data_IF_615413394399
#
_entry.id   IF_615413394399
#
_cell.length_a   1.000
_cell.length_b   1.000
_cell.length_c   1.000
_cell.angle_alpha   90.00
_cell.angle_beta   90.00
_cell.angle_gamma   90.00
#
_symmetry.space_group_name_H-M   'P 1'
#
loop_
_entity.id
_entity.type
_entity.pdbx_description
1 polymer ?
#
# COMPACT_ATOMS: atom_id res chain seq x y z
N UNK A 1 20.35 80.26 42.60
CA UNK A 1 20.12 79.97 44.23
C UNK A 1 18.34 80.09 43.46
N UNK A 2 17.88 78.70 44.32
CA UNK A 2 16.64 79.13 44.22
C UNK A 2 15.93 79.76 44.94
N UNK A 3 14.29 80.29 44.64
CA UNK A 3 13.97 81.38 44.88
C UNK A 3 13.63 81.77 46.77
N UNK A 4 13.48 80.75 47.59
CA UNK A 4 13.57 80.55 48.82
C UNK A 4 14.97 80.23 49.83
N UNK A 5 16.30 80.40 48.92
CA UNK A 5 17.53 80.10 49.59
C UNK A 5 17.99 81.70 48.96
N UNK A 6 16.98 82.30 48.23
CA UNK A 6 17.63 84.09 47.93
C UNK A 6 16.58 84.84 48.51
N UNK A 7 15.16 84.02 49.44
CA UNK A 7 14.49 84.45 50.39
C UNK A 7 15.51 84.76 51.91
N UNK A 8 16.31 83.55 51.73
CA UNK A 8 17.29 83.31 53.67
C UNK A 8 18.35 83.87 53.45
N UNK A 9 18.90 84.19 52.39
CA UNK A 9 19.95 84.93 51.57
C UNK A 9 19.41 86.85 52.09
N UNK A 10 18.52 86.96 51.58
CA UNK A 10 17.89 88.64 52.04
C UNK A 10 17.59 88.86 53.13
N UNK A 11 17.05 87.88 53.93
CA UNK A 11 16.75 87.72 55.33
C UNK A 11 17.91 88.02 56.54
N UNK A 12 19.04 87.31 56.15
CA UNK A 12 20.29 87.01 56.94
C UNK A 12 20.82 88.56 56.66
N UNK A 13 20.90 88.98 55.47
CA UNK A 13 21.90 90.51 55.09
C UNK A 13 20.58 91.43 55.80
N UNK A 14 19.47 91.05 56.12
CA UNK A 14 18.31 92.40 56.05
C UNK A 14 18.14 92.23 58.24
N UNK A 15 18.60 90.92 58.23
CA UNK A 15 18.51 90.90 59.87
C UNK A 15 19.77 91.85 60.72
N UNK A 16 19.26 92.82 61.93
CA UNK A 16 19.78 94.02 62.86
C UNK A 16 20.56 92.94 63.80
N UNK A 17 20.33 91.61 64.33
CA UNK A 17 20.23 90.92 65.55
C UNK A 17 21.54 90.06 65.23
N UNK A 18 22.10 90.13 63.87
CA UNK A 18 23.00 89.06 63.87
C UNK A 18 24.14 90.37 63.35
N UNK A 19 25.79 89.73 64.07
CA UNK A 19 26.83 90.43 64.05
C UNK A 19 27.62 90.08 62.69
N UNK A 20 28.33 90.83 62.09
CA UNK A 20 29.44 91.20 61.24
C UNK A 20 29.77 89.15 60.98
N UNK A 21 30.42 88.68 61.66
CA UNK A 21 30.59 87.06 61.35
C UNK A 21 29.76 86.21 61.51
N UNK A 22 28.73 86.49 62.08
CA UNK A 22 27.79 85.22 61.89
C UNK A 22 26.85 85.55 60.40
N UNK A 23 26.73 86.46 60.03
CA UNK A 23 26.48 86.90 58.68
C UNK A 23 27.40 86.17 57.60
N UNK A 24 28.68 86.37 57.91
CA UNK A 24 29.50 85.72 57.18
C UNK A 24 29.63 84.17 56.78
N UNK A 25 29.30 83.38 58.33
CA UNK A 25 29.10 82.29 58.42
C UNK A 25 28.18 81.68 57.58
N UNK A 26 26.81 82.30 58.09
CA UNK A 26 25.78 82.06 57.39
C UNK A 26 25.90 81.67 56.17
N UNK A 27 26.04 83.29 55.50
CA UNK A 27 26.36 83.30 54.31
C UNK A 27 26.68 82.52 53.68
N UNK A 28 28.04 81.84 54.03
CA UNK A 28 29.14 80.71 53.20
C UNK A 28 28.28 79.55 53.75
N UNK A 29 27.57 78.92 54.57
CA UNK A 29 27.15 77.87 54.76
C UNK A 29 25.79 77.75 53.39
N UNK A 30 25.17 79.03 53.63
CA UNK A 30 24.00 78.82 52.46
C UNK A 30 24.83 78.57 50.76
N UNK A 31 25.50 79.24 50.70
CA UNK A 31 26.48 79.61 49.33
C UNK A 31 26.99 77.61 49.23
N UNK A 32 27.36 76.95 50.63
CA UNK A 32 27.83 75.65 50.11
C UNK A 32 26.43 75.15 50.14
N UNK A 33 25.48 75.30 50.78
CA UNK A 33 24.19 74.69 50.48
C UNK A 33 23.71 74.46 48.69
N UNK A 34 23.85 75.92 48.34
CA UNK A 34 23.61 75.73 47.23
C UNK A 34 24.09 75.37 45.73
N UNK A 35 25.43 74.96 46.03
CA UNK A 35 26.30 74.41 45.55
C UNK A 35 26.04 72.80 45.63
N UNK A 36 25.59 71.98 46.70
CA UNK A 36 25.28 71.10 47.32
C UNK A 36 24.27 70.46 46.11
N UNK A 37 23.37 71.34 46.50
CA UNK A 37 22.07 71.07 45.60
C UNK A 37 22.18 71.26 44.18
N UNK A 38 22.85 72.54 43.78
CA UNK A 38 22.80 72.21 42.49
C UNK A 38 23.11 70.86 42.02
N UNK A 39 24.66 70.34 42.65
CA UNK A 39 24.96 69.24 42.15
C UNK A 39 24.45 67.87 42.00
N UNK A 40 23.60 67.59 42.96
CA UNK A 40 22.20 66.72 43.39
C UNK A 40 21.41 67.02 42.37
N UNK A 41 20.78 67.82 42.03
CA UNK A 41 20.01 68.45 40.83
C UNK A 41 20.33 67.69 39.71
N UNK A 42 21.45 67.90 39.50
CA UNK A 42 22.18 67.26 38.41
C UNK A 42 22.73 66.23 38.00
N UNK A 43 22.90 65.03 39.37
CA UNK A 43 22.58 64.22 39.68
C UNK A 43 21.40 63.45 39.06
N UNK A 44 20.17 64.29 39.64
CA UNK A 44 19.00 63.45 39.75
C UNK A 44 18.26 63.57 38.07
N UNK A 45 18.83 65.00 37.53
CA UNK A 45 18.39 65.36 35.67
C UNK A 45 19.40 63.69 35.30
N UNK A 46 20.39 63.36 35.44
CA UNK A 46 21.14 62.28 34.99
C UNK A 46 20.22 61.26 34.76
N UNK A 47 19.76 60.83 36.26
CA UNK A 47 19.31 59.80 36.83
C UNK A 47 17.59 59.52 36.14
N UNK A 48 17.08 60.50 35.85
CA UNK A 48 15.93 60.62 35.17
C UNK A 48 15.91 60.36 33.94
N UNK A 49 17.18 60.72 33.12
CA UNK A 49 17.26 60.53 31.68
C UNK A 49 17.61 59.25 31.62
N UNK A 50 18.77 58.73 32.13
CA UNK A 50 18.61 57.37 32.10
C UNK A 50 17.33 56.10 32.44
N UNK A 51 16.60 56.69 33.66
CA UNK A 51 15.10 55.85 33.93
C UNK A 51 14.66 56.04 32.60
N UNK A 52 14.16 57.14 32.12
CA UNK A 52 13.32 57.30 30.57
C UNK A 52 13.75 56.62 29.21
N UNK A 53 15.15 56.50 29.50
CA UNK A 53 16.00 55.95 28.14
C UNK A 53 16.18 53.91 28.37
N UNK A 54 15.72 53.64 29.93
CA UNK A 54 15.94 52.31 30.07
C UNK A 54 14.52 51.93 30.01
N UNK A 55 13.19 52.30 29.98
CA UNK A 55 11.77 52.71 29.94
C UNK A 55 11.45 52.20 28.45
N UNK A 56 12.20 53.06 27.91
CA UNK A 56 11.81 52.70 26.18
C UNK A 56 12.44 51.38 25.66
N UNK A 57 13.66 51.08 26.22
CA UNK A 57 14.47 49.84 25.91
C UNK A 57 13.93 48.67 26.64
N UNK A 58 13.16 48.90 27.50
CA UNK A 58 12.47 47.51 28.08
C UNK A 58 10.62 47.70 27.14
N UNK A 59 10.19 48.59 26.73
CA UNK A 59 9.29 48.42 26.15
C UNK A 59 9.66 47.84 24.59
N UNK A 60 10.52 48.20 23.74
CA UNK A 60 11.32 47.61 22.77
C UNK A 60 11.25 45.85 23.01
N UNK A 61 11.91 45.87 23.89
CA UNK A 61 12.41 44.45 24.48
C UNK A 61 11.27 43.50 24.64
N UNK A 62 10.21 43.88 25.24
CA UNK A 62 9.09 43.38 25.44
C UNK A 62 8.54 43.17 24.14
N UNK A 63 8.10 43.67 23.30
CA UNK A 63 7.05 43.89 22.32
C UNK A 63 8.28 42.97 21.46
N UNK A 64 9.29 42.99 21.02
CA UNK A 64 10.25 41.97 20.42
C UNK A 64 9.89 40.63 21.33
N UNK A 65 10.02 40.32 21.90
CA UNK A 65 10.06 38.40 23.05
C UNK A 65 8.38 38.74 22.71
N UNK A 66 7.40 39.23 22.54
CA UNK A 66 6.48 39.07 22.12
C UNK A 66 6.09 38.74 20.50
N UNK A 67 6.23 38.93 19.93
CA UNK A 67 6.84 38.95 18.20
C UNK A 67 7.41 37.51 18.37
N UNK A 68 8.23 37.58 19.06
CA UNK A 68 9.28 35.67 18.83
C UNK A 68 8.72 34.85 19.09
N UNK A 69 8.24 35.24 20.56
CA UNK A 69 7.77 33.95 21.18
C UNK A 69 5.80 33.14 20.17
N UNK A 70 5.18 34.29 19.39
CA UNK A 70 4.36 34.51 19.09
C UNK A 70 4.46 33.53 17.19
N UNK A 71 5.68 33.97 16.86
CA UNK A 71 6.77 33.09 15.61
C UNK A 71 7.13 31.75 16.08
N UNK A 72 7.90 31.46 17.54
CA UNK A 72 7.75 30.12 18.47
C UNK A 72 6.59 29.66 18.21
N UNK A 73 5.35 30.00 18.83
CA UNK A 73 4.28 29.13 18.43
C UNK A 73 3.72 28.63 17.96
N UNK A 74 3.79 29.58 16.30
CA UNK A 74 2.97 29.07 15.10
C UNK A 74 4.08 27.96 14.20
N UNK A 75 5.35 28.32 14.50
CA UNK A 75 6.23 27.38 14.27
C UNK A 75 6.36 26.39 15.07
N UNK A 76 5.86 26.06 16.27
CA UNK A 76 5.41 24.89 16.94
C UNK A 76 4.34 24.35 16.45
N UNK A 77 3.28 25.02 16.67
CA UNK A 77 2.33 24.26 15.93
C UNK A 77 1.87 23.96 14.25
N UNK A 78 2.74 24.39 13.54
CA UNK A 78 2.89 23.69 12.25
C UNK A 78 3.70 22.63 12.15
N UNK A 79 4.79 22.72 12.97
CA UNK A 79 5.89 21.03 13.22
C UNK A 79 4.88 20.43 13.69
N UNK A 80 4.03 20.23 14.99
CA UNK A 80 3.22 19.61 15.13
C UNK A 80 1.93 18.84 14.21
N UNK A 81 1.47 19.96 13.63
CA UNK A 81 0.84 19.11 12.06
C UNK A 81 1.47 18.27 10.92
N UNK A 82 2.75 18.90 10.92
CA UNK A 82 3.24 18.29 9.71
C UNK A 82 3.97 16.93 10.81
N UNK A 83 4.29 16.56 11.58
CA UNK A 83 4.59 15.08 11.86
C UNK A 83 3.07 13.87 12.25
N UNK A 84 1.90 14.67 12.75
CA UNK A 84 0.82 14.00 12.56
C UNK A 84 0.60 13.15 10.90
N UNK A 85 1.08 14.28 9.97
CA UNK A 85 0.81 14.63 8.98
C UNK A 85 1.47 13.05 8.37
N UNK A 86 2.80 13.55 8.86
CA UNK A 86 3.82 11.77 8.41
C UNK A 86 3.33 10.57 9.24
N UNK A 87 2.68 10.46 10.74
CA UNK A 87 2.32 9.64 10.96
C UNK A 87 1.33 8.85 9.95
N UNK A 88 -0.05 9.61 9.68
CA UNK A 88 -0.31 8.77 8.81
C UNK A 88 -0.06 8.31 7.63
N UNK A 89 1.26 9.45 6.69
CA UNK A 89 1.87 8.78 5.79
C UNK A 89 2.47 7.07 5.56
N UNK A 90 3.12 7.57 7.15
CA UNK A 90 3.71 6.29 7.89
C UNK A 90 2.94 4.95 7.81
N UNK A 91 1.55 5.18 8.32
CA UNK A 91 0.78 3.90 8.24
C UNK A 91 0.43 3.86 6.79
N UNK A 92 -0.26 4.66 5.92
CA UNK A 92 -0.19 4.59 4.76
C UNK A 92 1.21 3.21 3.63
N UNK A 93 2.54 3.80 3.92
CA UNK A 93 3.36 2.88 3.53
C UNK A 93 3.80 1.91 4.32
N UNK A 94 2.89 1.02 5.51
CA UNK A 94 3.20 -0.22 6.16
C UNK A 94 1.55 -0.88 5.78
N UNK A 95 0.73 -0.48 4.87
CA UNK A 95 -0.37 -1.32 4.36
C UNK A 95 0.41 -2.49 3.58
N UNK A 96 0.06 -3.56 3.24
CA UNK A 96 0.38 -4.57 2.72
C UNK A 96 -1.18 -5.49 2.27
N UNK A 97 -2.19 -5.07 2.14
CA UNK A 97 -3.39 -5.61 2.03
C UNK A 97 -4.34 -4.87 2.01
N UNK A 98 -5.14 -5.01 1.20
CA UNK A 98 -6.46 -4.12 1.08
C UNK A 98 -7.64 -3.67 2.03
N UNK A 99 -7.16 -4.39 3.21
CA UNK A 99 -7.75 -4.56 4.13
C UNK A 99 -7.53 -3.75 5.26
N UNK A 100 -6.14 -2.92 5.11
CA UNK A 100 -5.58 -2.17 5.82
C UNK A 100 -6.03 -0.93 5.79
N UNK A 101 -6.37 -0.51 5.17
CA UNK A 101 -7.06 0.94 4.90
C UNK A 101 -8.04 1.54 6.20
N UNK A 102 -8.66 0.58 6.68
CA UNK A 102 -9.60 0.68 8.42
C UNK A 102 -8.59 1.58 9.23
N UNK A 103 -7.21 1.14 9.73
CA UNK A 103 -6.41 1.58 10.23
C UNK A 103 -5.89 2.98 9.67
N UNK A 104 -5.37 3.07 8.64
CA UNK A 104 -5.08 4.53 7.91
C UNK A 104 -6.28 5.24 8.21
N UNK A 105 -7.93 4.60 8.01
CA UNK A 105 -8.53 6.01 8.65
C UNK A 105 -8.81 6.10 10.02
N UNK A 106 -8.19 5.29 11.07
CA UNK A 106 -8.53 5.23 12.38
C UNK A 106 -7.36 6.60 12.92
N UNK A 107 -6.26 6.14 12.36
CA UNK A 107 -5.07 7.29 12.46
C UNK A 107 -5.52 9.13 12.24
N UNK A 108 -5.98 8.79 11.10
CA UNK A 108 -6.48 10.84 10.45
C UNK A 108 -7.14 10.88 11.80
N UNK A 109 -8.34 10.46 12.20
CA UNK A 109 -8.84 10.95 13.15
C UNK A 109 -7.98 10.95 14.17
N UNK A 110 -7.46 10.38 14.88
CA UNK A 110 -6.92 10.30 16.03
C UNK A 110 -5.66 11.34 16.22
N UNK A 111 -5.25 11.32 15.01
CA UNK A 111 -4.45 12.64 14.84
C UNK A 111 -4.84 14.18 14.66
N UNK A 112 -6.21 14.06 14.00
CA UNK A 112 -6.80 15.70 13.94
C UNK A 112 -7.31 15.57 15.47
N UNK A 113 -7.89 14.80 16.62
CA UNK A 113 -8.46 15.24 17.97
C UNK A 113 -7.08 15.13 18.64
N UNK A 114 -6.26 14.89 18.78
CA UNK A 114 -4.84 15.27 19.20
C UNK A 114 -4.54 16.67 18.84
N UNK A 115 -4.81 17.20 17.58
CA UNK A 115 -4.01 18.21 17.29
C UNK A 115 -5.33 19.45 17.84
N UNK A 116 -6.17 19.19 18.34
CA UNK A 116 -7.67 19.80 19.05
C UNK A 116 -8.73 20.38 18.41
N UNK A 117 -8.69 19.35 17.13
CA UNK A 117 -9.75 19.58 16.39
C UNK A 117 -11.16 19.08 16.76
N UNK A 118 -11.57 19.65 17.81
CA UNK A 118 -13.21 19.39 18.55
C UNK A 118 -14.26 19.17 17.44
N UNK A 119 -14.78 17.78 16.88
CA UNK A 119 -16.46 17.60 16.35
C UNK A 119 -16.98 16.92 16.89
N UNK A 120 -18.15 17.21 16.46
CA UNK A 120 -19.52 16.59 17.40
C UNK A 120 -19.60 14.76 16.53
N UNK A 121 -18.81 14.67 14.81
CA UNK A 121 -18.74 13.50 14.44
C UNK A 121 -17.60 14.59 12.98
N UNK A 122 -16.74 13.22 12.62
CA UNK A 122 -15.94 13.72 11.55
C UNK A 122 -15.58 12.55 11.11
N UNK A 123 -15.50 12.08 9.48
CA UNK A 123 -15.71 10.73 8.71
C UNK A 123 -14.83 11.52 7.51
N UNK A 124 -14.96 10.03 6.77
CA UNK A 124 -14.22 10.20 5.40
C UNK A 124 -15.69 8.99 4.57
N UNK A 125 -15.82 9.98 3.79
CA UNK A 125 -16.82 9.28 2.59
C UNK A 125 -16.43 8.80 1.29
N UNK A 126 -16.12 7.47 0.81
CA UNK A 126 -15.44 7.15 -0.29
C UNK A 126 -17.11 7.01 -1.52
N UNK A 127 -17.03 7.77 -2.13
CA UNK A 127 -18.11 7.16 -3.44
C UNK A 127 -18.29 6.22 -3.95
N UNK A 128 -19.10 5.79 -4.45
CA UNK A 128 -19.29 4.37 -5.27
C UNK A 128 -19.91 4.77 -6.68
N UNK A 129 -19.10 4.57 -8.02
CA UNK A 129 -18.62 5.11 -9.01
C UNK A 129 -20.58 4.68 -9.37
N UNK A 130 -21.30 5.60 -10.16
CA UNK A 130 -22.46 5.85 -11.29
C UNK A 130 -23.72 4.97 -9.71
N UNK A 131 -23.51 5.26 -8.21
CA UNK A 131 -24.71 5.34 -7.30
C UNK A 131 -24.35 6.56 -6.75
N UNK A 132 -25.75 7.15 -6.06
CA UNK A 132 -26.11 8.55 -5.01
C UNK A 132 -25.67 8.07 -3.41
N UNK A 133 -25.07 6.95 -3.50
CA UNK A 133 -24.01 5.91 -2.08
C UNK A 133 -22.85 6.71 -2.06
N UNK A 134 -22.06 6.48 -0.58
CA UNK A 134 -21.28 6.76 -0.15
C UNK A 134 -20.77 5.76 1.41
N UNK A 135 -19.56 5.16 0.89
CA UNK A 135 -19.21 4.11 1.75
C UNK A 135 -18.57 5.48 2.89
N UNK A 136 -18.99 5.00 4.09
CA UNK A 136 -18.69 6.54 5.03
C UNK A 136 -17.65 5.80 6.60
N UNK A 137 -17.05 6.00 6.41
CA UNK A 137 -15.96 5.79 8.08
C UNK A 137 -16.52 7.04 8.57
N UNK A 138 -16.55 7.36 10.36
CA UNK A 138 -16.99 8.41 10.66
C UNK A 138 -16.36 7.86 12.36
N UNK A 139 -15.90 8.97 12.76
CA UNK A 139 -15.58 9.02 14.41
C UNK A 139 -16.47 10.38 14.74
N UNK A 140 -17.08 9.50 16.06
CA UNK A 140 -18.09 10.18 16.37
C UNK A 140 -17.63 9.95 18.17
N UNK A 141 -18.21 11.23 19.37
CA UNK A 141 -18.05 10.92 20.60
C UNK A 141 -19.03 10.88 21.10
N UNK A 142 -19.29 9.54 21.81
CA UNK A 142 -20.52 9.15 22.57
C UNK A 142 -20.02 9.31 24.06
N UNK A 143 -20.79 10.38 24.63
CA UNK A 143 -20.75 10.31 26.42
C UNK A 143 -19.79 10.13 27.09
N UNK A 144 -18.35 10.18 26.34
CA UNK A 144 -17.42 11.22 27.52
C UNK A 144 -16.15 9.73 27.07
N UNK A 145 -16.38 9.06 26.66
CA UNK A 145 -15.49 7.54 25.93
C UNK A 145 -15.52 7.12 24.67
N UNK A 146 -14.54 7.45 24.38
CA UNK A 146 -13.72 6.68 23.12
C UNK A 146 -14.51 6.68 21.96
N UNK A 147 -13.75 7.54 20.70
CA UNK A 147 -14.62 7.51 18.76
C UNK A 147 -14.27 6.05 18.79
N UNK A 148 -15.62 5.49 18.28
CA UNK A 148 -16.01 4.87 17.99
C UNK A 148 -15.89 4.91 16.59
N UNK A 149 -15.22 4.12 15.65
CA UNK A 149 -15.05 3.80 14.27
C UNK A 149 -16.53 3.42 13.92
N UNK A 150 -17.00 3.84 13.10
CA UNK A 150 -18.09 3.69 12.23
C UNK A 150 -18.36 3.17 11.21
N UNK A 151 -18.70 2.49 10.25
CA UNK A 151 -18.60 2.38 8.72
C UNK A 151 -19.92 1.75 8.51
N UNK A 152 -20.68 2.64 7.45
CA UNK A 152 -21.85 2.27 6.71
C UNK A 152 -22.01 2.70 5.56
N UNK A 153 -23.09 2.66 5.08
CA UNK A 153 -23.62 3.37 3.53
C UNK A 153 -24.71 4.48 3.78
N UNK A 154 -23.85 5.76 3.49
CA UNK A 154 -25.06 6.87 3.37
C UNK A 154 -25.84 7.02 1.96
N UNK A 155 -26.81 7.38 2.15
CA UNK A 155 -27.80 7.80 0.44
C UNK A 155 -27.64 9.33 0.44
N UNK A 156 -27.09 9.38 -0.02
CA UNK A 156 -26.95 11.16 -0.47
C UNK A 156 -28.20 11.94 -1.62
N UNK A 157 -29.55 11.42 -1.02
CA UNK A 157 -30.52 12.05 -1.26
C UNK A 157 -31.64 12.35 -0.09
N UNK A 158 -32.38 13.58 -0.38
CA UNK A 158 -33.62 13.46 0.14
C UNK A 158 -33.57 14.68 1.12
N UNK A 159 -32.18 15.36 1.68
CA UNK A 159 -32.09 16.42 2.02
C UNK A 159 -31.08 17.24 1.17
N UNK A 160 -31.20 18.81 1.29
CA UNK A 160 -30.03 19.84 0.86
C UNK A 160 -28.69 19.57 1.33
N UNK A 161 -28.57 19.18 2.57
CA UNK A 161 -26.63 18.96 2.65
C UNK A 161 -26.51 17.87 2.18
N UNK A 162 -26.96 17.08 1.68
CA UNK A 162 -26.18 15.35 1.32
C UNK A 162 -26.26 15.68 -0.43
N UNK A 163 -27.47 16.55 -1.00
CA UNK A 163 -27.49 16.59 -2.63
C UNK A 163 -26.09 17.60 -3.13
N UNK A 164 -26.01 18.62 -1.72
CA UNK A 164 -24.96 20.06 -2.14
C UNK A 164 -23.70 18.55 -1.79
N UNK A 165 -23.30 18.08 -1.22
CA UNK A 165 -22.03 16.77 -0.72
C UNK A 165 -21.86 16.46 -2.40
N UNK A 166 -22.84 15.44 -2.67
CA UNK A 166 -22.92 15.09 -4.10
C UNK A 166 -22.61 15.63 -5.16
N UNK A 167 -23.13 17.12 -5.34
CA UNK A 167 -22.87 18.11 -6.50
C UNK A 167 -21.29 18.20 -6.20
N UNK A 168 -20.61 18.72 -5.28
CA UNK A 168 -19.67 19.20 -4.95
C UNK A 168 -18.54 18.24 -5.08
N UNK A 169 -18.56 16.99 -4.74
CA UNK A 169 -17.87 15.30 -5.30
C UNK A 169 -17.67 15.86 -6.51
N UNK A 170 -18.77 15.77 -7.39
CA UNK A 170 -19.14 16.16 -9.45
C UNK A 170 -18.19 17.46 -9.61
N UNK A 171 -18.00 18.60 -8.72
CA UNK A 171 -17.44 19.43 -9.27
C UNK A 171 -16.02 19.43 -8.65
N UNK A 172 -16.20 18.65 -8.35
CA UNK A 172 -14.59 18.61 -6.83
C UNK A 172 -14.37 19.71 -6.21
N UNK A 173 -15.43 19.95 -5.69
CA UNK A 173 -15.14 21.46 -4.93
C UNK A 173 -15.26 21.41 -3.28
N UNK A 174 -14.30 21.86 -2.31
CA UNK A 174 -14.93 21.73 -1.19
C UNK A 174 -16.61 22.30 -0.63
N UNK A 175 -17.29 21.89 -0.03
CA UNK A 175 -18.52 22.11 0.53
C UNK A 175 -19.10 22.30 1.96
N UNK A 176 -19.27 23.58 1.97
CA UNK A 176 -19.90 23.70 3.84
C UNK A 176 -21.62 23.70 4.17
N UNK A 177 -21.89 23.87 4.61
CA UNK A 177 -23.29 23.72 5.05
C UNK A 177 -23.80 24.25 6.47
N UNK A 178 -24.87 24.71 6.85
CA UNK A 178 -25.15 25.09 7.92
C UNK A 178 -26.53 24.78 8.58
N UNK A 179 -27.28 23.40 9.23
CA UNK A 179 -28.33 23.11 9.46
C UNK A 179 -28.60 23.83 10.91
N UNK A 180 -29.78 24.19 10.86
CA UNK A 180 -30.84 24.89 12.15
C UNK A 180 -32.06 24.41 11.83
N UNK A 181 -32.22 24.69 13.12
CA UNK A 181 -33.31 24.11 14.08
C UNK A 181 -34.27 22.76 13.09
N UNK A 182 -35.22 23.33 12.53
CA UNK A 182 -35.83 22.04 11.92
C UNK A 182 -35.00 21.38 10.64
N UNK A 183 -34.02 22.12 10.00
CA UNK A 183 -33.38 21.19 8.62
C UNK A 183 -32.18 20.59 9.56
N UNK A 184 -31.69 20.57 10.62
CA UNK A 184 -31.03 19.86 11.41
C UNK A 184 -31.66 18.74 11.96
N UNK A 185 -32.83 18.68 12.58
CA UNK A 185 -34.02 17.41 12.46
C UNK A 185 -33.81 16.97 11.68
N UNK A 186 -34.33 17.06 10.17
CA UNK A 186 -34.60 16.54 8.78
C UNK A 186 -33.54 15.87 8.33
N UNK A 187 -32.15 16.28 8.89
CA UNK A 187 -31.16 15.75 8.52
C UNK A 187 -30.98 14.23 8.85
N UNK A 188 -31.09 14.48 10.41
CA UNK A 188 -30.73 13.53 11.19
C UNK A 188 -31.81 12.13 10.93
N UNK A 189 -32.94 12.94 10.48
CA UNK A 189 -34.05 11.58 10.28
C UNK A 189 -33.93 10.80 8.77
N UNK A 190 -33.08 11.99 7.65
CA UNK A 190 -33.03 11.00 6.26
C UNK A 190 -31.63 10.21 6.72
N UNK A 191 -30.91 10.94 7.54
CA UNK A 191 -29.46 9.77 7.86
C UNK A 191 -29.67 8.29 8.35
N UNK A 192 -30.24 8.46 9.30
CA UNK A 192 -31.16 7.40 9.98
C UNK A 192 -31.60 6.27 9.12
N UNK A 193 -32.76 6.68 8.20
CA UNK A 193 -32.95 5.71 7.15
C UNK A 193 -31.63 4.66 6.11
N UNK A 194 -30.40 5.41 6.32
CA UNK A 194 -29.44 4.73 5.98
C UNK A 194 -28.73 3.63 6.44
N UNK A 195 -27.88 3.24 6.21
CA UNK A 195 -26.57 1.84 7.25
C UNK A 195 -25.63 2.15 7.77
N UNK A 196 -25.46 3.98 7.91
CA UNK A 196 -24.81 4.49 8.82
C UNK A 196 -25.78 4.40 10.16
N UNK A 197 -25.17 3.79 10.78
CA UNK A 197 -25.11 3.67 12.67
C UNK A 197 -24.93 5.29 13.27
N UNK A 198 -25.51 6.56 12.85
CA UNK A 198 -25.76 7.45 13.77
C UNK A 198 -26.75 8.03 14.20
N UNK A 199 -26.87 8.74 15.18
CA UNK A 199 -27.86 8.86 15.94
C UNK A 199 -28.12 10.59 16.03
N UNK A 200 -29.00 11.54 16.06
CA UNK A 200 -29.40 12.80 16.36
C UNK A 200 -28.56 13.07 17.68
N UNK A 201 -27.83 14.16 17.61
CA UNK A 201 -27.35 14.81 19.38
C UNK A 201 -28.93 15.18 20.00
N UNK A 202 -28.44 14.55 21.44
CA UNK A 202 -29.44 15.26 22.40
C UNK A 202 -29.67 16.90 22.48
N UNK A 203 -31.09 17.27 21.86
CA UNK A 203 -30.69 18.11 21.70
C UNK A 203 -31.32 19.54 22.86
N UNK A 204 -30.41 19.92 23.75
CA UNK A 204 -30.51 20.25 25.18
C UNK A 204 -30.70 22.00 24.47
N UNK A 205 -30.52 22.94 23.37
CA UNK A 205 -30.34 24.11 23.13
C UNK A 205 -32.08 24.87 22.55
N UNK A 206 -32.09 25.76 23.06
CA UNK A 206 -33.24 26.64 22.43
C UNK A 206 -33.52 27.06 21.10
N UNK A 207 -32.28 27.13 20.15
CA UNK A 207 -32.02 26.60 18.71
C UNK A 207 -31.01 26.02 18.66
N UNK A 208 -30.79 24.50 18.09
CA UNK A 208 -29.94 23.56 17.64
C UNK A 208 -28.91 24.23 16.25
N UNK A 209 -27.80 23.92 16.50
CA UNK A 209 -27.15 24.43 15.70
C UNK A 209 -26.22 23.69 15.16
N UNK A 210 -25.71 23.06 13.75
CA UNK A 210 -24.72 22.32 13.30
C UNK A 210 -23.57 22.71 12.04
N UNK A 211 -22.22 23.22 11.97
CA UNK A 211 -21.87 23.63 10.99
C UNK A 211 -21.36 22.55 10.32
N UNK A 212 -21.33 22.16 9.20
CA UNK A 212 -20.74 20.71 7.98
C UNK A 212 -19.59 21.70 7.26
N UNK A 213 -18.48 20.73 7.22
CA UNK A 213 -17.68 21.27 6.26
C UNK A 213 -16.65 19.60 5.69
N UNK A 214 -17.15 19.51 4.55
CA UNK A 214 -15.87 18.75 3.32
C UNK A 214 -15.31 19.21 2.50
N UNK A 215 -14.02 18.60 2.52
CA UNK A 215 -12.80 18.68 1.90
C UNK A 215 -13.12 17.52 0.61
N UNK A 216 -13.16 17.86 -0.66
CA UNK A 216 -13.16 16.42 -1.55
C UNK A 216 -11.58 16.41 -2.20
N UNK A 217 -11.60 15.46 -2.22
CA UNK A 217 -10.99 14.52 -2.69
C UNK A 217 -11.13 13.40 -4.34
N UNK A 218 -10.30 13.28 -5.01
CA UNK A 218 -10.88 12.56 -5.85
C UNK A 218 -11.72 11.19 -5.90
N UNK A 219 -11.49 10.26 -5.04
CA UNK A 219 -12.70 9.59 -4.63
C UNK A 219 -13.49 9.96 -3.42
N UNK A 220 -13.52 10.48 -2.83
CA UNK A 220 -14.70 11.45 -1.95
C UNK A 220 -14.10 11.92 -1.26
N UNK A 221 -14.42 12.50 -0.01
CA UNK A 221 -14.24 13.57 0.85
C UNK A 221 -14.32 12.96 2.52
N UNK A 222 -13.19 14.07 3.61
CA UNK A 222 -13.24 14.20 4.59
C UNK A 222 -14.03 15.56 5.42
N UNK A 223 -14.86 14.54 5.74
CA UNK A 223 -16.06 15.76 6.45
C UNK A 223 -15.94 15.90 7.81
N UNK A 224 -16.82 16.78 8.43
CA UNK A 224 -16.64 17.38 10.05
C UNK A 224 -18.34 18.22 10.17
N UNK A 225 -18.65 18.11 11.30
CA UNK A 225 -19.57 18.35 11.95
C UNK A 225 -19.31 18.69 13.24
N UNK A 226 -19.58 20.28 13.24
CA UNK A 226 -18.86 21.37 14.57
C UNK A 226 -20.15 22.21 15.25
N UNK A 227 -20.58 22.21 16.54
CA UNK A 227 -20.98 23.52 16.98
C UNK A 227 -20.68 24.79 16.32
N UNK A 228 -19.44 24.81 16.14
CA UNK A 228 -18.96 26.53 15.95
C UNK A 228 -18.83 26.42 14.40
N UNK A 229 -18.60 27.45 13.68
CA UNK A 229 -18.00 27.83 12.35
C UNK A 229 -16.57 27.00 12.04
N UNK A 230 -16.12 26.63 11.34
CA UNK A 230 -14.62 26.26 11.08
C UNK A 230 -13.81 27.72 10.55
N UNK A 231 -12.82 27.54 11.32
CA UNK A 231 -11.87 28.58 10.64
C UNK A 231 -11.32 28.32 9.19
N UNK A 232 -10.38 29.21 8.87
CA UNK A 232 -9.85 28.80 7.70
C UNK A 232 -8.92 27.85 7.79
N UNK A 233 -7.79 28.04 8.92
CA UNK A 233 -6.99 27.00 9.81
C UNK A 233 -7.43 25.52 10.24
N UNK A 234 -8.75 25.35 10.25
CA UNK A 234 -9.58 24.54 10.46
C UNK A 234 -9.82 23.56 9.09
N UNK A 235 -10.16 24.84 8.00
CA UNK A 235 -10.90 24.28 6.74
C UNK A 235 -8.88 23.68 6.28
N UNK A 236 -8.07 24.58 6.34
CA UNK A 236 -6.67 23.90 5.36
C UNK A 236 -6.24 22.72 6.23
N UNK A 237 -6.27 22.75 7.32
CA UNK A 237 -5.97 21.73 8.19
C UNK A 237 -6.54 20.02 7.41
N UNK A 238 -8.00 20.24 7.80
CA UNK A 238 -8.80 19.37 6.64
C UNK A 238 -8.14 18.34 5.58
N UNK A 239 -8.19 19.84 4.53
CA UNK A 239 -7.71 19.64 3.52
C UNK A 239 -6.24 18.88 3.43
N UNK A 240 -5.17 19.12 3.91
CA UNK A 240 -3.99 18.30 4.45
C UNK A 240 -3.85 17.22 4.62
N UNK A 241 -4.98 16.72 5.61
CA UNK A 241 -5.46 15.18 6.30
C UNK A 241 -6.16 14.62 5.01
N UNK A 242 -6.70 15.26 4.20
CA UNK A 242 -7.80 14.93 3.09
C UNK A 242 -6.77 14.20 1.71
N UNK A 243 -5.48 14.93 1.48
CA UNK A 243 -4.95 14.90 0.53
C UNK A 243 -4.14 14.04 1.10
N UNK A 244 -3.21 13.49 2.02
CA UNK A 244 -2.62 12.49 3.14
C UNK A 244 -3.70 11.17 2.72
N UNK A 245 -4.80 11.34 3.24
CA UNK A 245 -5.78 10.08 3.13
C UNK A 245 -6.24 9.83 1.68
N UNK A 246 -5.65 10.40 0.61
CA UNK A 246 -6.08 10.01 -0.48
C UNK A 246 -5.04 9.50 -1.28
N UNK A 247 -4.31 9.86 -0.88
CA UNK A 247 -2.80 8.76 -1.30
C UNK A 247 -3.43 7.48 -0.68
N UNK A 248 -3.59 6.76 0.62
CA UNK A 248 -3.74 5.92 1.43
C UNK A 248 -4.50 5.32 0.85
N UNK A 249 -6.10 5.91 -0.18
CA UNK A 249 -7.06 5.47 -0.82
C UNK A 249 -6.52 4.90 -1.53
N UNK A 250 -5.81 5.58 -2.40
CA UNK A 250 -5.00 4.80 -3.90
C UNK A 250 -4.71 3.68 -3.86
N UNK A 251 -3.78 3.97 -2.67
CA UNK A 251 -2.71 2.48 -2.49
C UNK A 251 -3.63 1.55 -2.18
N UNK A 252 -5.10 1.89 -1.02
CA UNK A 252 -5.88 0.55 -1.73
C UNK A 252 -6.21 0.14 -2.42
N UNK A 253 -6.58 1.15 -3.22
CA UNK A 253 -7.26 0.48 -4.78
C UNK A 253 -5.81 -0.50 -5.60
N UNK A 254 -5.21 0.14 -5.46
CA UNK A 254 -3.72 -0.60 -6.30
C UNK A 254 -3.50 -1.69 -5.21
N UNK A 255 -3.56 -2.29 -4.41
CA UNK A 255 -3.61 -3.34 -3.29
C UNK A 255 -4.79 -4.64 -3.92
N UNK A 256 -5.67 -3.64 -3.96
CA UNK A 256 -7.20 -5.06 -4.37
C UNK A 256 -7.25 -5.40 -5.35
N UNK A 257 -6.22 -4.13 -6.66
CA UNK A 257 -6.45 -5.20 -7.72
C UNK A 257 -5.02 -5.69 -8.11
N UNK A 258 -4.25 -5.88 -7.24
CA UNK A 258 -3.23 -6.39 -7.39
C UNK A 258 -3.75 -7.84 -6.67
N UNK A 259 -4.42 -7.75 -5.82
CA UNK A 259 -5.05 -9.22 -5.09
C UNK A 259 -5.85 -9.38 -5.77
N UNK A 260 -6.78 -9.06 -6.91
CA UNK A 260 -7.36 -9.51 -7.74
C UNK A 260 -6.79 -10.21 -8.88
N UNK A 261 -5.90 -9.96 -9.64
CA UNK A 261 -5.15 -10.24 -10.78
C UNK A 261 -4.28 -11.03 -10.04
N UNK A 262 -3.54 -11.53 -8.76
CA UNK A 262 -3.07 -12.53 -8.39
C UNK A 262 -3.35 -13.58 -8.06
N UNK A 263 -5.35 -13.83 -8.06
CA UNK A 263 -5.73 -14.92 -7.76
C UNK A 263 -6.52 -15.36 -9.11
N UNK A 264 -6.67 -14.34 -9.95
CA UNK A 264 -6.94 -14.60 -11.63
C UNK A 264 -5.74 -15.52 -11.93
N UNK A 265 -4.35 -14.91 -11.83
CA UNK A 265 -3.06 -15.74 -12.33
C UNK A 265 -2.65 -17.25 -11.86
N UNK A 266 -3.24 -17.33 -10.54
CA UNK A 266 -3.04 -18.60 -9.50
C UNK A 266 -4.34 -19.56 -9.88
N UNK A 267 -5.13 -19.32 -10.58
CA UNK A 267 -6.89 -19.93 -10.46
C UNK A 267 -5.95 -20.53 -12.32
N UNK A 268 -5.68 -19.86 -12.59
CA UNK A 268 -5.08 -20.12 -14.70
C UNK A 268 -4.03 -20.99 -14.33
N UNK A 269 -3.40 -20.81 -13.70
CA UNK A 269 -1.97 -21.59 -13.32
C UNK A 269 -2.54 -23.16 -12.88
N UNK A 270 -3.30 -23.30 -12.06
CA UNK A 270 -3.78 -24.07 -11.35
C UNK A 270 -4.42 -25.24 -12.50
N UNK A 271 -5.09 -24.22 -13.38
CA UNK A 271 -5.81 -24.93 -14.56
C UNK A 271 -4.68 -25.74 -15.58
N UNK A 272 -3.91 -24.93 -15.55
CA UNK A 272 -2.65 -25.35 -16.36
C UNK A 272 -2.31 -26.47 -16.08
N UNK A 273 -1.55 -26.14 -15.00
CA UNK A 273 -0.62 -28.04 -14.20
C UNK A 273 -2.19 -28.75 -14.51
N UNK A 274 -3.36 -29.05 -13.52
CA UNK A 274 -4.52 -29.75 -14.47
C UNK A 274 -4.03 -30.67 -15.71
N UNK A 275 -3.82 -29.59 -16.18
CA UNK A 275 -4.47 -29.88 -17.89
C UNK A 275 -3.27 -31.15 -18.24
N UNK A 276 -1.81 -30.43 -17.88
CA UNK A 276 -0.72 -31.24 -18.29
C UNK A 276 -0.49 -32.39 -17.56
N UNK A 277 -1.43 -32.40 -15.89
CA UNK A 277 -1.05 -33.91 -15.57
C UNK A 277 -2.60 -34.61 -16.17
N UNK A 278 -3.87 -34.53 -16.50
CA UNK A 278 -4.35 -35.08 -17.28
C UNK A 278 -3.88 -35.45 -18.52
N UNK A 279 -3.04 -34.76 -19.34
CA UNK A 279 -2.49 -35.47 -20.44
C UNK A 279 -0.86 -36.11 -20.06
N UNK A 280 -0.48 -36.41 -19.12
CA UNK A 280 0.50 -36.89 -18.58
C UNK A 280 -0.14 -38.38 -18.21
N UNK A 281 -1.59 -38.85 -17.42
CA UNK A 281 -1.96 -39.73 -17.28
C UNK A 281 -2.35 -40.68 -18.72
N UNK A 282 -3.18 -39.40 -19.71
CA UNK A 282 -3.34 -40.52 -20.67
C UNK A 282 -2.11 -40.85 -21.49
N UNK A 283 -1.11 -40.01 -21.37
CA UNK A 283 0.65 -41.32 -22.20
C UNK A 283 0.45 -42.35 -21.64
N UNK A 284 0.62 -42.18 -19.77
CA UNK A 284 1.30 -43.32 -19.15
C UNK A 284 -0.19 -44.56 -18.85
N UNK A 285 -1.30 -44.31 -19.47
CA UNK A 285 -2.41 -45.01 -20.11
C UNK A 285 -2.12 -45.90 -21.29
N UNK A 286 -1.48 -45.09 -22.24
CA UNK A 286 -1.17 -45.64 -23.31
C UNK A 286 0.12 -46.48 -23.62
N UNK A 287 0.96 -46.74 -22.38
CA UNK A 287 2.02 -47.70 -22.80
C UNK A 287 1.79 -49.05 -22.38
N UNK A 288 2.17 -49.88 -22.67
CA UNK A 288 1.93 -51.47 -22.22
C UNK A 288 1.64 -51.70 -20.80
N UNK A 289 0.49 -52.09 -20.41
CA UNK A 289 0.40 -52.48 -18.68
C UNK A 289 0.57 -53.70 -18.37
N UNK A 290 0.82 -54.52 -19.29
CA UNK A 290 1.32 -56.07 -18.99
C UNK A 290 2.78 -56.46 -19.92
N UNK A 291 3.36 -56.65 -19.51
CA UNK A 291 4.66 -57.31 -20.57
C UNK A 291 4.09 -58.97 -21.50
N UNK A 292 4.98 -59.21 -22.35
CA UNK A 292 4.89 -59.80 -22.86
C UNK A 292 5.09 -60.82 -22.33
N UNK A 293 4.79 -62.44 -21.78
CA UNK A 293 4.82 -63.70 -21.55
C UNK A 293 5.46 -64.41 -22.68
N UNK A 294 6.52 -65.08 -23.12
CA UNK A 294 6.80 -65.65 -23.63
C UNK A 294 7.63 -67.23 -22.95
N UNK A 295 8.00 -68.37 -23.84
CA UNK A 295 8.57 -69.34 -22.69
C UNK A 295 10.02 -69.36 -22.32
N UNK A 296 10.57 -68.47 -23.50
CA UNK A 296 12.39 -68.23 -23.21
C UNK A 296 12.64 -66.73 -22.97
N UNK A 297 11.77 -66.06 -23.01
CA UNK A 297 12.16 -64.29 -22.77
C UNK A 297 11.54 -63.82 -20.96
N UNK A 298 12.20 -63.63 -20.53
CA UNK A 298 11.92 -62.73 -18.85
C UNK A 298 12.20 -61.44 -19.39
N UNK A 299 11.05 -60.42 -19.48
CA UNK A 299 11.20 -59.11 -19.90
C UNK A 299 10.68 -58.10 -18.32
N UNK A 300 11.61 -56.90 -18.15
CA UNK A 300 11.59 -56.20 -17.79
C UNK A 300 11.51 -54.85 -18.50
N UNK A 301 10.50 -53.81 -17.48
CA UNK A 301 10.95 -52.40 -17.84
C UNK A 301 10.42 -51.21 -17.13
N UNK A 302 11.41 -50.37 -16.57
CA UNK A 302 11.38 -49.13 -16.22
C UNK A 302 11.09 -47.95 -16.42
N UNK A 303 10.17 -46.81 -16.21
CA UNK A 303 10.38 -45.99 -17.22
C UNK A 303 9.92 -44.60 -16.02
N UNK A 304 10.39 -43.68 -15.80
CA UNK A 304 10.18 -42.46 -14.74
C UNK A 304 10.38 -41.07 -15.94
N UNK A 305 9.35 -40.02 -16.10
CA UNK A 305 9.69 -39.68 -17.06
C UNK A 305 9.97 -37.52 -15.66
N UNK A 306 10.92 -37.19 -16.41
CA UNK A 306 11.32 -35.76 -15.35
C UNK A 306 10.42 -34.56 -15.30
N UNK A 307 9.81 -34.78 -16.41
CA UNK A 307 8.72 -33.48 -16.26
C UNK A 307 7.00 -34.44 -15.97
N UNK A 308 6.05 -33.26 -16.52
CA UNK A 308 4.47 -33.67 -16.70
C UNK A 308 4.18 -34.05 -17.34
N UNK A 309 4.60 -34.01 -18.91
CA UNK A 309 4.68 -34.98 -20.08
C UNK A 309 6.21 -35.40 -20.86
N UNK A 310 6.28 -36.82 -20.70
CA UNK A 310 7.46 -37.06 -21.21
C UNK A 310 7.33 -37.65 -22.39
N UNK A 311 9.02 -37.42 -23.04
CA UNK A 311 9.64 -38.05 -24.31
C UNK A 311 9.75 -39.35 -24.66
N UNK A 312 9.50 -39.69 -23.71
CA UNK A 312 10.11 -41.81 -23.61
C UNK A 312 9.16 -42.72 -23.79
N UNK A 313 9.53 -43.41 -24.66
CA UNK A 313 8.27 -44.28 -25.07
C UNK A 313 8.79 -46.01 -25.16
N UNK A 314 8.02 -46.85 -24.39
CA UNK A 314 8.40 -48.47 -25.30
C UNK A 314 7.20 -49.07 -25.61
N UNK A 315 7.08 -49.84 -26.19
CA UNK A 315 5.93 -50.65 -26.63
C UNK A 315 6.12 -52.34 -27.12
N UNK A 316 5.30 -53.02 -27.35
CA UNK A 316 5.60 -54.76 -27.83
C UNK A 316 4.61 -54.92 -28.29
N UNK A 317 4.85 -55.73 -29.41
CA UNK A 317 3.84 -56.78 -30.59
C UNK A 317 4.36 -58.07 -30.47
N UNK A 318 3.33 -58.94 -30.62
CA UNK A 318 3.56 -60.71 -30.54
C UNK A 318 3.16 -60.84 -31.97
N UNK A 319 3.38 -61.04 -32.91
CA UNK A 319 2.99 -61.85 -33.77
C UNK A 319 2.59 -63.12 -33.85
N UNK A 320 1.59 -64.07 -34.64
CA UNK A 320 0.85 -65.26 -34.64
C UNK A 320 1.81 -66.07 -34.82
N UNK A 321 2.99 -66.17 -34.72
CA UNK A 321 4.26 -66.66 -35.23
C UNK A 321 5.15 -66.71 -33.97
N UNK A 322 4.73 -66.07 -32.85
CA UNK A 322 5.53 -66.09 -31.85
C UNK A 322 6.94 -65.04 -31.79
N UNK A 323 6.99 -64.56 -32.71
CA UNK A 323 8.17 -63.18 -33.08
C UNK A 323 7.45 -62.35 -32.31
N UNK A 324 8.46 -61.99 -31.33
CA UNK A 324 8.34 -60.56 -30.52
C UNK A 324 8.80 -59.56 -31.33
N UNK A 325 8.15 -57.97 -31.22
CA UNK A 325 8.26 -56.82 -31.63
C UNK A 325 8.57 -56.05 -30.53
N UNK A 326 9.58 -55.33 -30.18
CA UNK A 326 9.88 -54.41 -29.43
C UNK A 326 10.52 -52.72 -29.96
N UNK A 327 9.98 -52.28 -29.10
CA UNK A 327 10.61 -50.83 -29.30
C UNK A 327 10.51 -50.06 -28.57
N UNK A 328 11.43 -48.79 -28.04
CA UNK A 328 12.10 -48.13 -27.11
C UNK A 328 12.38 -46.73 -28.15
N UNK A 329 11.71 -45.61 -27.43
CA UNK A 329 11.96 -44.83 -27.71
C UNK A 329 12.11 -43.80 -27.38
N UNK A 330 12.77 -41.90 -27.40
CA UNK A 330 12.83 -40.79 -26.94
C UNK A 330 12.55 -39.56 -27.54
N UNK A 331 11.82 -39.13 -27.54
CA UNK A 331 11.05 -37.86 -28.52
C UNK A 331 12.04 -36.34 -28.28
N UNK A 332 12.68 -35.82 -28.86
CA UNK A 332 13.49 -34.40 -28.30
C UNK A 332 12.54 -33.33 -27.68
N UNK A 333 12.61 -32.87 -26.31
CA UNK A 333 12.00 -32.02 -25.83
C UNK A 333 11.42 -33.02 -24.77
N UNK A 334 9.97 -31.99 -24.16
CA UNK A 334 8.99 -32.64 -23.72
C UNK A 334 8.04 -31.52 -23.62
N UNK A 335 6.78 -32.02 -22.79
CA UNK A 335 5.30 -31.76 -22.79
C UNK A 335 5.10 -32.02 -23.68
N UNK A 336 3.66 -31.59 -23.86
CA UNK A 336 2.49 -31.76 -25.34
C UNK A 336 2.97 -31.92 -26.32
N UNK A 337 4.23 -31.30 -26.91
CA UNK A 337 5.12 -31.52 -28.09
C UNK A 337 5.72 -33.34 -27.75
N UNK A 338 6.36 -33.07 -27.06
CA UNK A 338 6.91 -34.42 -27.15
C UNK A 338 6.35 -35.53 -27.17
N UNK A 339 5.29 -35.36 -26.23
CA UNK A 339 4.08 -36.45 -25.96
C UNK A 339 2.73 -36.93 -27.51
N UNK A 340 3.25 -35.83 -28.30
CA UNK A 340 2.65 -36.18 -29.42
C UNK A 340 3.06 -36.92 -30.30
N UNK A 341 4.87 -36.65 -30.37
CA UNK A 341 5.22 -37.56 -31.32
C UNK A 341 5.29 -38.82 -30.67
N UNK A 342 5.35 -39.28 -29.60
CA UNK A 342 5.05 -40.80 -29.02
C UNK A 342 3.89 -40.79 -29.16
N UNK A 343 2.72 -40.88 -28.64
CA UNK A 343 1.12 -40.84 -29.63
C UNK A 343 1.04 -41.54 -31.00
N UNK A 344 1.93 -40.53 -31.86
CA UNK A 344 1.78 -40.89 -33.45
C UNK A 344 2.50 -42.10 -33.80
N UNK A 345 4.10 -42.51 -32.78
CA UNK A 345 4.88 -43.30 -32.82
C UNK A 345 3.99 -44.10 -32.41
N UNK A 346 3.48 -44.33 -31.44
CA UNK A 346 2.60 -45.60 -30.83
C UNK A 346 1.74 -46.39 -31.99
N UNK A 347 1.17 -44.88 -32.45
CA UNK A 347 -0.23 -45.76 -33.42
C UNK A 347 0.30 -46.47 -34.78
N UNK A 348 1.59 -45.42 -35.44
CA UNK A 348 2.39 -46.40 -36.48
C UNK A 348 3.27 -47.41 -36.27
N UNK A 349 3.39 -47.94 -35.34
CA UNK A 349 4.18 -48.93 -34.55
C UNK A 349 2.88 -50.57 -34.09
N UNK A 350 2.11 -49.62 -33.84
CA UNK A 350 1.04 -50.88 -33.89
C UNK A 350 0.57 -51.15 -35.42
N UNK A 351 0.25 -50.38 -36.28
CA UNK A 351 0.19 -50.78 -37.65
C UNK A 351 1.27 -51.60 -38.37
N UNK A 352 2.31 -51.37 -38.03
CA UNK A 352 3.51 -51.40 -38.63
C UNK A 352 4.83 -52.98 -37.87
N UNK A 353 4.04 -53.33 -36.94
CA UNK A 353 5.15 -54.03 -35.68
C UNK A 353 5.04 -55.42 -36.78
N UNK A 354 4.17 -56.14 -37.40
CA UNK A 354 3.74 -57.39 -38.23
C UNK A 354 5.04 -57.50 -39.53
N UNK A 355 5.43 -55.42 -39.86
CA UNK A 355 6.25 -55.89 -40.80
C UNK A 355 7.74 -56.89 -40.53
N UNK A 356 8.11 -57.66 -41.62
CA UNK A 356 9.14 -58.47 -41.44
C UNK A 356 10.39 -57.95 -41.22
N UNK A 357 10.92 -56.25 -41.90
CA UNK A 357 11.35 -55.49 -42.53
C UNK A 357 11.60 -54.68 -41.54
N UNK A 358 12.45 -54.31 -40.69
CA UNK A 358 12.94 -53.03 -39.31
C UNK A 358 13.07 -52.11 -39.83
N UNK A 359 13.85 -51.60 -41.39
CA UNK A 359 14.12 -50.28 -41.77
C UNK A 359 13.49 -50.42 -42.59
N UNK A 360 12.21 -50.75 -43.08
CA UNK A 360 11.12 -50.42 -44.04
C UNK A 360 9.65 -49.70 -43.03
N UNK A 361 10.09 -49.94 -41.35
CA UNK A 361 8.79 -49.65 -40.89
C UNK A 361 9.95 -47.81 -40.37
N UNK A 362 10.84 -48.09 -40.13
CA UNK A 362 11.65 -46.73 -39.90
C UNK A 362 11.35 -45.84 -40.67
N UNK A 363 11.33 -46.47 -42.11
CA UNK A 363 11.40 -45.27 -42.92
C UNK A 363 9.77 -44.70 -43.14
N UNK A 364 9.16 -45.26 -42.91
CA UNK A 364 7.19 -45.26 -42.89
C UNK A 364 7.05 -44.23 -41.65
N UNK A 365 7.77 -44.77 -40.41
CA UNK A 365 7.51 -43.84 -39.26
C UNK A 365 8.49 -42.47 -39.16
N UNK A 366 9.57 -42.45 -39.79
CA UNK A 366 10.31 -41.50 -39.95
C UNK A 366 9.24 -40.26 -41.45
N UNK A 367 9.10 -40.84 -42.45
CA UNK A 367 8.24 -40.11 -43.64
C UNK A 367 6.90 -39.65 -42.45
N UNK A 368 6.04 -40.66 -42.38
CA UNK A 368 4.85 -39.40 -41.55
C UNK A 368 5.38 -38.61 -40.52
N UNK A 369 6.36 -38.84 -39.34
CA UNK A 369 6.63 -37.68 -38.77
C UNK A 369 6.99 -36.44 -39.17
N UNK A 370 7.82 -36.66 -40.40
CA UNK A 370 8.49 -35.28 -41.52
C UNK A 370 7.46 -34.82 -42.34
N UNK A 371 6.82 -35.43 -42.71
CA UNK A 371 5.45 -35.00 -43.66
C UNK A 371 4.71 -34.22 -42.58
N UNK A 372 4.21 -34.12 -41.14
CA UNK A 372 3.54 -33.14 -40.22
C UNK A 372 4.41 -32.03 -40.08
N UNK A 373 5.31 -31.88 -40.48
CA UNK A 373 5.98 -30.54 -40.20
C UNK A 373 6.37 -29.85 -38.91
N UNK A 374 6.29 -30.56 -37.98
CA UNK A 374 6.60 -29.90 -36.66
C UNK A 374 8.20 -30.04 -36.29
N UNK A 375 8.15 -28.42 -36.75
CA UNK A 375 9.62 -27.74 -36.56
C UNK A 375 10.36 -28.55 -34.97
N UNK A 376 11.68 -29.10 -35.41
CA UNK A 376 12.89 -29.13 -34.07
C UNK A 376 12.07 -30.45 -33.28
N UNK A 377 11.35 -31.10 -33.88
CA UNK A 377 10.88 -32.19 -32.70
C UNK A 377 11.37 -33.53 -34.11
N UNK A 378 12.35 -34.55 -33.22
CA UNK A 378 13.04 -35.49 -33.68
C UNK A 378 12.46 -36.52 -32.65
N UNK A 379 12.83 -37.92 -33.29
CA UNK A 379 12.79 -38.69 -32.03
C UNK A 379 13.48 -40.56 -32.60
N UNK A 380 14.08 -40.26 -31.02
CA UNK A 380 15.55 -41.88 -31.07
C UNK A 380 14.41 -42.59 -31.16
N UNK A 381 14.79 -43.89 -32.11
CA UNK A 381 13.75 -44.93 -32.06
C UNK A 381 14.44 -46.02 -32.06
N UNK A 382 14.78 -47.01 -31.28
CA UNK A 382 15.33 -48.30 -30.89
C UNK A 382 14.27 -49.45 -31.38
N UNK A 383 14.60 -50.72 -32.27
CA UNK A 383 13.80 -51.29 -32.66
C UNK A 383 14.32 -52.68 -32.75
N UNK A 384 13.44 -54.11 -32.02
CA UNK A 384 14.25 -55.25 -31.59
C UNK A 384 12.94 -56.27 -31.93
N UNK A 385 13.52 -56.57 -33.24
CA UNK A 385 12.80 -58.43 -33.28
C UNK A 385 13.49 -59.75 -32.76
N UNK A 386 12.80 -60.15 -32.03
CA UNK A 386 13.00 -61.57 -31.50
C UNK A 386 12.56 -62.78 -31.61
N UNK A 387 12.90 -63.70 -32.85
CA UNK A 387 11.92 -65.06 -32.91
C UNK A 387 13.08 -66.43 -32.40
N UNK A 388 12.58 -67.48 -32.01
CA UNK A 388 14.07 -67.97 -31.57
C UNK A 388 15.00 -67.50 -30.87
N UNK A 389 16.08 -68.30 -31.07
CA UNK A 389 17.25 -68.01 -30.52
C UNK A 389 17.76 -66.75 -31.68
N UNK A 390 16.71 -65.72 -32.07
CA UNK A 390 17.47 -64.97 -32.90
C UNK A 390 16.98 -63.79 -32.81
N UNK A 391 17.78 -62.53 -32.36
CA UNK A 391 17.72 -61.51 -32.19
C UNK A 391 18.67 -60.46 -32.84
N UNK A 392 17.39 -59.23 -33.91
CA UNK A 392 17.26 -58.43 -34.81
C UNK A 392 17.25 -57.30 -34.24
N UNK A 393 18.44 -56.47 -34.11
CA UNK A 393 17.99 -55.04 -33.69
C UNK A 393 18.60 -54.31 -34.61
N UNK A 394 17.45 -52.27 -34.83
CA UNK A 394 18.05 -51.54 -35.60
C UNK A 394 17.80 -50.19 -34.44
N UNK A 395 18.67 -49.36 -34.63
CA UNK A 395 18.42 -47.84 -34.09
C UNK A 395 18.62 -46.69 -34.85
N UNK A 396 17.87 -45.68 -34.61
CA UNK A 396 18.21 -44.21 -34.84
C UNK A 396 18.35 -43.82 -33.98
N UNK A 397 20.07 -42.76 -33.50
CA UNK A 397 20.41 -41.92 -32.88
C UNK A 397 19.99 -42.10 -31.35
N UNK A 398 19.71 -44.07 -31.41
CA UNK A 398 19.33 -44.08 -29.35
C UNK A 398 20.90 -44.80 -28.96
N UNK A 399 21.15 -44.46 -27.66
CA UNK A 399 22.16 -45.50 -26.95
C UNK A 399 22.55 -46.42 -27.16
N UNK A 400 23.51 -46.95 -26.98
CA UNK A 400 23.98 -48.30 -27.04
C UNK A 400 23.27 -48.76 -26.66
N UNK A 401 22.85 -50.35 -26.92
CA UNK A 401 22.17 -51.60 -26.68
C UNK A 401 23.23 -52.09 -25.95
N UNK A 402 23.20 -52.55 -24.57
CA UNK A 402 24.41 -53.95 -23.27
C UNK A 402 23.83 -54.96 -23.91
N UNK A 403 24.62 -55.82 -24.33
CA UNK A 403 24.91 -57.35 -24.30
C UNK A 403 25.61 -57.73 -22.69
N UNK A 404 24.61 -58.22 -22.00
CA UNK A 404 25.19 -59.53 -21.00
C UNK A 404 25.64 -60.74 -21.01
N UNK A 405 27.08 -61.16 -21.13
CA UNK A 405 26.77 -62.68 -21.66
C UNK A 405 27.82 -63.49 -20.35
N UNK A 406 26.35 -64.16 -19.75
CA UNK A 406 26.87 -64.90 -18.55
C UNK A 406 27.74 -66.13 -18.65
N UNK A 407 28.50 -66.34 -20.29
CA UNK A 407 28.97 -67.49 -20.21
C UNK A 407 30.57 -66.67 -20.00
N UNK A 408 30.95 -65.67 -20.00
CA UNK A 408 32.16 -65.17 -19.88
C UNK A 408 32.15 -63.92 -19.32
N UNK A 409 30.70 -63.76 -18.52
CA UNK A 409 30.60 -62.49 -17.14
C UNK A 409 30.95 -61.14 -18.30
N UNK A 410 30.96 -60.74 -19.56
CA UNK A 410 30.94 -59.62 -20.15
C UNK A 410 30.24 -58.70 -21.03
N UNK A 411 30.02 -57.69 -20.77
CA UNK A 411 29.37 -56.46 -21.20
C UNK A 411 29.56 -56.17 -22.89
N UNK A 412 29.02 -56.11 -23.41
CA UNK A 412 29.32 -55.48 -24.91
C UNK A 412 28.15 -54.66 -25.63
N UNK A 413 28.51 -53.34 -25.58
CA UNK A 413 27.81 -52.58 -26.18
C UNK A 413 27.30 -52.19 -27.57
N UNK A 414 26.18 -52.60 -27.98
CA UNK A 414 26.42 -52.65 -29.58
C UNK A 414 25.76 -50.75 -29.76
N UNK A 415 26.57 -50.48 -30.97
CA UNK A 415 26.52 -48.78 -31.23
C UNK A 415 25.90 -49.02 -32.65
N UNK A 416 24.62 -48.27 -33.23
CA UNK A 416 23.95 -48.13 -34.23
C UNK A 416 24.31 -46.48 -34.93
N UNK A 417 24.78 -46.85 -35.87
CA UNK A 417 24.66 -45.51 -37.19
C UNK A 417 23.14 -45.43 -37.68
N UNK A 418 22.82 -43.89 -36.86
CA UNK A 418 21.66 -43.40 -37.53
C UNK A 418 21.13 -42.04 -36.99
N UNK A 419 20.25 -41.31 -37.64
CA UNK A 419 20.01 -40.26 -37.63
C UNK A 419 18.70 -39.90 -36.58
N UNK A 420 18.39 -38.84 -35.49
CA UNK A 420 16.73 -39.00 -35.09
C UNK A 420 16.21 -38.14 -35.71
#
# INVERSE_FOLDING_TARGET
>A
MYKQLQTIQDYIQQSEKLNSEEKTLLLKSLKEADEELEITNSKLDRIEKVKRTTAILLEETIEELEQKRKAVEEQNREREIENALERVRARTMAMHKSDDLTSSVSIVFSELEQLGFKTVRCGIGIFNDNSRKVNVWTASENGGSKTALLSGDEILEGHPLLEGIYNAHQSQEDYSYVLEGQDLIDYYSVAAKSNLPVSAPEIDFEEPRQYYHCVCFPAGGLFAFRETELSDEAKQLMKRFGDVFNLAFTRHLDLKNAEEQNKIIQAENERKTRVLEEARDLQLAMLPKELPQLPNLDIAVYMQTATEVGGDYYDFHIDKDGTLTAVIGDATGHGMKAGTVVTITKSLFNSLASSKNILKTFSKISKVIKDMKFRQLSMCLMMLKIKDNKLTISAAAMPPALIYRKSNQEIEGLSFEGMP
#
